data_IF_464123756411
#
_entry.id   IF_464123756411
#
_cell.length_a   1.000
_cell.length_b   1.000
_cell.length_c   1.000
_cell.angle_alpha   90.00
_cell.angle_beta   90.00
_cell.angle_gamma   90.00
#
_symmetry.space_group_name_H-M   'P 1'
#
loop_
_entity.id
_entity.type
_entity.pdbx_description
1 polymer ?
#
# COMPACT_ATOMS: atom_id res chain seq x y z
N UNK A 1 -13.28 19.78 -16.39
CA UNK A 1 -12.10 19.65 -14.48
C UNK A 1 -10.52 19.88 -14.78
N UNK A 2 -9.90 20.45 -14.05
CA UNK A 2 -8.40 20.53 -14.46
C UNK A 2 -7.61 18.87 -13.58
N UNK A 3 -6.62 18.91 -13.99
CA UNK A 3 -5.80 17.68 -13.67
C UNK A 3 -5.71 17.55 -12.29
N UNK A 4 -5.76 16.25 -12.37
CA UNK A 4 -6.04 15.99 -10.49
C UNK A 4 -4.65 15.54 -9.86
N UNK A 5 -3.79 16.92 -9.55
CA UNK A 5 -2.26 16.58 -9.39
C UNK A 5 -1.95 16.59 -8.07
N UNK A 6 -3.38 16.78 -6.81
CA UNK A 6 -3.34 16.60 -5.73
C UNK A 6 -3.14 14.98 -5.68
N UNK A 7 -4.29 14.50 -5.82
CA UNK A 7 -4.64 13.20 -6.08
C UNK A 7 -3.26 11.95 -6.52
N UNK A 8 -2.82 12.91 -7.59
CA UNK A 8 -1.64 11.82 -8.20
C UNK A 8 -0.24 11.89 -7.22
N UNK A 9 0.09 12.88 -6.85
CA UNK A 9 0.70 13.30 -5.86
C UNK A 9 0.55 12.21 -4.06
N UNK A 10 -0.68 12.60 -3.82
CA UNK A 10 -1.46 11.93 -2.56
C UNK A 10 -0.95 10.12 -2.45
N UNK A 11 -1.26 9.63 -4.04
CA UNK A 11 -1.53 8.31 -4.38
C UNK A 11 0.08 8.06 -4.84
N UNK A 12 0.94 8.68 -5.18
CA UNK A 12 2.50 8.51 -5.64
C UNK A 12 2.85 8.17 -4.01
N UNK A 13 2.87 9.13 -2.93
CA UNK A 13 3.18 9.22 -1.62
C UNK A 13 2.82 7.84 -1.20
N UNK A 14 1.81 7.65 -1.48
CA UNK A 14 0.93 6.26 -0.61
C UNK A 14 1.79 5.16 -1.30
N UNK A 15 1.70 5.08 -3.02
CA UNK A 15 2.88 3.75 -3.00
C UNK A 15 4.15 4.20 -2.97
N UNK A 16 5.27 5.10 -2.78
CA UNK A 16 6.58 4.98 -2.38
C UNK A 16 6.49 4.92 -1.00
N UNK A 17 5.40 5.13 0.08
CA UNK A 17 5.71 4.86 1.52
C UNK A 17 5.41 3.15 1.66
N UNK A 18 4.07 2.82 0.79
CA UNK A 18 4.30 0.97 0.50
C UNK A 18 5.16 0.24 0.42
N UNK A 19 5.95 1.20 -0.84
CA UNK A 19 7.37 0.23 -1.11
C UNK A 19 8.64 0.27 0.49
N UNK A 20 8.83 1.32 0.60
CA UNK A 20 9.60 1.60 1.44
C UNK A 20 9.69 1.20 3.00
N UNK A 21 8.39 0.70 2.91
CA UNK A 21 7.64 0.00 4.33
C UNK A 21 8.03 -1.43 4.30
N UNK A 22 8.23 -2.28 3.00
CA UNK A 22 8.53 -2.89 2.95
C UNK A 22 6.91 -4.08 2.49
N UNK A 23 5.93 -3.34 2.33
CA UNK A 23 4.42 -4.02 1.63
C UNK A 23 4.14 -5.06 0.85
N UNK A 24 5.00 -5.12 -0.06
CA UNK A 24 5.76 -5.66 -1.18
C UNK A 24 5.34 -7.49 -0.55
N UNK A 25 6.46 -7.59 0.59
CA UNK A 25 6.49 -8.99 0.77
C UNK A 25 5.14 -9.23 2.00
N UNK A 26 4.00 -8.60 2.33
CA UNK A 26 3.58 -8.98 3.22
C UNK A 26 2.34 -8.68 2.22
N UNK A 27 1.76 -8.20 1.46
CA UNK A 27 0.67 -7.74 0.68
C UNK A 27 1.03 -7.42 -0.81
N UNK A 28 1.47 -8.78 -1.36
CA UNK A 28 1.76 -8.39 -2.88
C UNK A 28 1.04 -7.95 -4.02
N UNK A 29 -0.31 -8.52 -3.80
CA UNK A 29 -1.66 -7.97 -4.59
C UNK A 29 -1.67 -6.55 -4.45
N UNK A 30 -1.99 -6.38 -3.27
CA UNK A 30 -2.34 -4.81 -2.90
C UNK A 30 -1.28 -3.71 -3.44
N UNK A 31 -0.07 -4.11 -3.35
CA UNK A 31 1.05 -3.01 -3.96
C UNK A 31 0.71 -3.05 -5.24
N UNK A 32 0.99 -4.42 -6.09
CA UNK A 32 0.52 -4.54 -7.51
C UNK A 32 -0.36 -3.26 -8.01
N UNK A 33 -1.82 -3.87 -7.29
CA UNK A 33 -3.05 -3.21 -7.63
C UNK A 33 -2.41 -1.07 -7.79
N UNK A 34 -2.06 -1.09 -6.68
CA UNK A 34 -1.33 0.43 -6.29
C UNK A 34 -0.86 1.28 -7.45
N UNK A 35 0.29 0.06 -7.46
CA UNK A 35 1.22 0.67 -8.39
C UNK A 35 0.46 0.05 -10.28
N UNK A 36 0.07 -0.04 -10.78
CA UNK A 36 -0.99 -0.78 -12.07
C UNK A 36 -1.84 0.44 -11.98
N UNK A 37 -2.60 1.29 -11.15
CA UNK A 37 -3.68 2.29 -10.94
C UNK A 37 -2.50 3.37 -11.31
N UNK A 38 -1.80 4.20 -10.66
CA UNK A 38 -0.97 4.71 -10.41
C UNK A 38 -0.38 5.20 -12.05
N UNK A 39 -0.13 4.12 -12.48
CA UNK A 39 0.76 4.22 -13.57
C UNK A 39 -0.33 4.93 -14.57
N UNK A 40 -1.81 3.68 -14.78
CA UNK A 40 -2.79 3.61 -15.65
C UNK A 40 -3.86 5.87 -14.93
N UNK A 41 -3.45 6.08 -13.90
CA UNK A 41 -4.26 7.16 -13.42
C UNK A 41 -2.79 8.43 -14.06
N UNK A 42 -1.71 8.74 -14.98
CA UNK A 42 -0.59 8.98 -15.19
C UNK A 42 -0.61 9.20 -16.72
N UNK A 43 -1.35 7.84 -17.47
CA UNK A 43 -1.76 7.67 -18.72
C UNK A 43 -2.40 8.24 -19.14
N UNK A 44 -3.90 8.12 -18.04
CA UNK A 44 -5.11 8.92 -18.31
C UNK A 44 -4.89 10.68 -18.46
N UNK A 45 -4.12 11.32 -17.31
CA UNK A 45 -3.15 12.27 -17.78
C UNK A 45 -2.89 13.10 -18.94
N UNK A 46 -1.96 12.41 -19.11
CA UNK A 46 -1.50 12.22 -20.92
C UNK A 46 -3.11 12.16 -21.87
N UNK A 47 -3.75 11.31 -21.19
CA UNK A 47 -4.96 11.15 -22.27
C UNK A 47 -5.88 12.70 -22.28
N UNK A 48 -5.70 13.20 -21.27
CA UNK A 48 -6.52 14.59 -20.80
C UNK A 48 -8.19 14.10 -20.20
N UNK A 49 -8.19 12.59 -19.96
CA UNK A 49 -9.24 12.05 -19.04
C UNK A 49 -8.66 12.63 -17.68
N UNK A 50 -9.14 13.61 -17.55
CA UNK A 50 -9.49 13.97 -15.76
C UNK A 50 -10.05 13.13 -14.96
N UNK A 51 -11.13 12.61 -15.11
CA UNK A 51 -12.16 11.72 -14.19
C UNK A 51 -11.53 10.80 -14.17
N UNK A 52 -11.02 10.15 -15.02
CA UNK A 52 -10.80 8.67 -14.84
C UNK A 52 -9.24 8.62 -14.37
N UNK A 53 -8.48 9.50 -14.63
CA UNK A 53 -7.36 9.68 -13.80
C UNK A 53 -7.65 10.28 -12.32
N UNK A 54 -8.33 11.21 -11.96
CA UNK A 54 -8.69 11.43 -10.32
C UNK A 54 -9.29 9.82 -9.23
N UNK A 55 -9.98 9.26 -10.21
CA UNK A 55 -10.74 7.93 -10.00
C UNK A 55 -9.30 7.12 -9.42
N UNK A 56 -8.61 6.68 -10.30
CA UNK A 56 -7.41 5.60 -10.55
C UNK A 56 -6.38 5.96 -9.28
N UNK A 57 -6.32 7.51 -9.56
CA UNK A 57 -5.51 8.03 -8.38
C UNK A 57 -6.08 7.79 -6.82
N UNK A 58 -7.18 8.15 -6.75
CA UNK A 58 -8.21 7.68 -5.29
C UNK A 58 -8.16 6.16 -5.03
N UNK A 59 -8.23 5.16 -5.70
CA UNK A 59 -8.22 3.93 -5.36
C UNK A 59 -7.05 3.39 -5.86
N UNK A 60 -5.60 3.80 -6.21
CA UNK A 60 -4.44 3.80 -6.10
C UNK A 60 -4.24 4.27 -4.50
N UNK A 61 -4.20 4.64 -4.08
CA UNK A 61 -4.09 5.17 -2.79
C UNK A 61 -4.38 4.16 -1.62
N UNK A 62 -6.01 4.07 -2.05
CA UNK A 62 -6.67 2.96 -1.06
C UNK A 62 -5.85 1.60 -1.23
N UNK A 63 -5.37 1.20 -2.25
CA UNK A 63 -4.67 -0.15 -2.47
C UNK A 63 -3.56 0.29 -1.78
N UNK A 64 -2.41 0.95 -1.64
CA UNK A 64 -1.53 1.37 -0.98
C UNK A 64 -1.66 1.19 0.40
N UNK A 65 -2.53 2.35 0.71
CA UNK A 65 -2.63 2.31 2.88
C UNK A 65 -3.21 0.89 2.86
N UNK A 66 -4.44 0.14 2.23
CA UNK A 66 -4.76 -1.34 2.39
C UNK A 66 -2.77 -2.48 2.44
N UNK A 67 -2.47 -2.57 1.84
CA UNK A 67 -1.22 -3.01 1.75
C UNK A 67 -0.16 -2.36 2.92
N UNK A 68 -0.28 -1.32 3.15
CA UNK A 68 0.62 -0.88 4.47
C UNK A 68 0.20 -1.42 5.86
N UNK A 69 -1.22 -1.49 6.05
CA UNK A 69 -2.38 -2.15 6.65
C UNK A 69 -2.26 -3.55 7.11
N UNK A 70 -2.08 -4.34 5.76
CA UNK A 70 -1.70 -5.90 5.98
C UNK A 70 -0.70 -6.40 6.15
N UNK A 71 0.60 -5.50 5.62
CA UNK A 71 1.94 -5.47 6.49
C UNK A 71 2.79 -5.40 7.81
N UNK A 72 1.35 -4.11 8.37
CA UNK A 72 1.37 -3.84 9.96
C UNK A 72 0.66 -5.27 10.75
N UNK A 73 -0.39 -5.26 10.06
CA UNK A 73 -1.10 -6.78 11.14
C UNK A 73 0.12 -8.42 10.69
N UNK A 74 0.59 -8.37 9.46
CA UNK A 74 1.85 -9.62 9.30
C UNK A 74 2.88 -9.92 10.12
N UNK A 75 3.36 -8.23 10.14
CA UNK A 75 4.47 -8.25 11.37
C UNK A 75 3.96 -8.04 12.77
N UNK A 76 2.81 -7.43 13.22
CA UNK A 76 2.65 -7.26 14.84
C UNK A 76 2.15 -9.17 15.05
N UNK A 77 1.65 -10.09 14.38
CA UNK A 77 0.99 -11.11 14.70
C UNK A 77 2.34 -12.31 14.75
N UNK A 78 3.07 -12.04 14.11
CA UNK A 78 4.63 -12.87 13.96
C UNK A 78 5.50 -12.29 15.50
N UNK A 79 5.24 -11.23 15.71
CA UNK A 79 5.98 -10.81 16.98
C UNK A 79 5.19 -11.42 18.14
N UNK A 80 3.87 -11.39 18.11
CA UNK A 80 2.83 -12.24 19.34
C UNK A 80 3.73 -13.43 18.72
N UNK A 81 3.60 -13.95 18.11
CA UNK A 81 3.58 -15.53 17.47
C UNK A 81 4.94 -15.87 18.60
N UNK A 82 6.10 -15.04 18.31
CA UNK A 82 7.44 -15.27 18.53
C UNK A 82 7.61 -15.08 20.31
N UNK A 83 6.76 -13.59 20.96
CA UNK A 83 7.03 -13.62 21.96
C UNK A 83 6.24 -14.78 23.40
N UNK A 84 4.77 -15.32 22.56
CA UNK A 84 4.69 -16.75 22.94
C UNK A 84 5.23 -17.94 23.25
N UNK A 85 5.92 -18.35 22.13
CA UNK A 85 6.98 -19.04 22.14
C UNK A 85 8.33 -18.65 23.05
N UNK A 86 8.80 -17.57 23.09
CA UNK A 86 9.96 -17.01 24.17
C UNK A 86 9.10 -17.65 25.58
N UNK A 87 7.77 -17.06 25.93
CA UNK A 87 7.04 -17.29 27.48
C UNK A 87 7.29 -18.74 27.35
N UNK A 88 7.23 -19.69 26.39
CA UNK A 88 6.72 -21.20 26.86
C UNK A 88 7.87 -21.76 27.01
N UNK A 89 9.12 -21.57 26.44
CA UNK A 89 10.54 -21.68 26.46
C UNK A 89 11.11 -21.75 27.98
N UNK A 90 10.64 -20.64 28.49
CA UNK A 90 10.99 -19.84 29.90
C UNK A 90 10.74 -20.70 30.94
N UNK A 91 9.18 -21.66 30.78
CA UNK A 91 8.92 -21.83 31.92
C UNK A 91 9.11 -23.34 33.03
N UNK A 92 10.63 -23.46 32.02
CA UNK A 92 10.91 -25.27 32.78
C UNK A 92 11.79 -25.57 33.04
N UNK A 93 12.59 -24.90 34.23
CA UNK A 93 13.43 -24.93 34.96
C UNK A 93 12.84 -25.03 36.63
#
# INVERSE_FOLDING_TARGET
>A
MPPPTEQLASAKAAVDSAAVDGAPAYAPTETRLATEKLAAAQKAVVAKDYVLAKQLAEESQLDAQLAVRKMQTAKSNKAADEARKAASSGGTQ
#
